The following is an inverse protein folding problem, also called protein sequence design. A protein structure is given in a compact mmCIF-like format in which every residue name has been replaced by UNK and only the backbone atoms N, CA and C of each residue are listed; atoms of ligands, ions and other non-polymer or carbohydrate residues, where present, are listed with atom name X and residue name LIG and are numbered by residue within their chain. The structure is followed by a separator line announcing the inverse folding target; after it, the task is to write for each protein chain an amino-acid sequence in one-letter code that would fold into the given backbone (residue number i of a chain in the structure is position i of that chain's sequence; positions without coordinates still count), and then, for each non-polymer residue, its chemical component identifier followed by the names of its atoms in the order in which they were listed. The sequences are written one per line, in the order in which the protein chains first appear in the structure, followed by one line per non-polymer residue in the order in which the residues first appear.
data_IF_071661507870
#
_entry.id   IF_071661507870
#
_cell.length_a   1.000
_cell.length_b   1.000
_cell.length_c   1.000
_cell.angle_alpha   90.00
_cell.angle_beta   90.00
_cell.angle_gamma   90.00
#
_symmetry.space_group_name_H-M   'P 1'
#
loop_
_entity.id
_entity.type
_entity.pdbx_description
1 polymer ?
#
# COMPACT_ATOMS: atom_id res chain seq x y z
N UNK A 1 -12.50 -12.25 -53.03
CA UNK A 1 -11.96 -12.83 -52.10
C UNK A 1 -11.52 -11.92 -51.45
N UNK A 2 -11.55 -11.34 -50.68
CA UNK A 2 -10.90 -10.47 -49.97
C UNK A 2 -9.50 -10.75 -48.98
N UNK A 3 -9.26 -10.58 -49.27
CA UNK A 3 -7.25 -10.74 -48.37
C UNK A 3 -7.43 -10.02 -46.69
N UNK A 4 -7.45 -10.89 -45.77
CA UNK A 4 -7.77 -10.10 -44.19
C UNK A 4 -6.11 -10.57 -44.19
N UNK A 5 -5.40 -9.34 -44.54
CA UNK A 5 -3.93 -9.21 -43.79
C UNK A 5 -4.12 -9.13 -42.03
N UNK A 6 -4.35 -10.30 -41.18
CA UNK A 6 -3.65 -10.03 -39.95
C UNK A 6 -2.47 -9.46 -40.03
N UNK A 7 -2.26 -7.75 -39.74
CA UNK A 7 -1.03 -7.21 -38.82
C UNK A 7 -0.86 -7.57 -37.33
N UNK A 8 -0.45 -8.84 -37.27
CA UNK A 8 0.16 -9.30 -35.84
C UNK A 8 1.37 -8.53 -35.81
N UNK A 9 0.93 -6.99 -34.75
CA UNK A 9 1.51 -6.36 -34.36
C UNK A 9 1.99 -7.18 -32.86
N UNK A 10 3.12 -7.79 -33.24
CA UNK A 10 3.90 -8.54 -32.36
C UNK A 10 4.99 -7.21 -31.45
N UNK A 11 3.90 -6.73 -30.62
CA UNK A 11 3.81 -6.08 -29.20
C UNK A 11 5.04 -6.09 -28.19
N UNK A 12 5.90 -7.10 -28.73
CA UNK A 12 7.47 -7.08 -28.00
C UNK A 12 7.37 -5.60 -26.88
N UNK A 13 6.15 -5.08 -25.59
CA UNK A 13 7.20 -4.46 -25.19
C UNK A 13 8.02 -5.17 -24.06
N UNK A 14 9.17 -4.29 -24.42
CA UNK A 14 10.52 -4.20 -23.64
C UNK A 14 10.00 -4.12 -22.47
N UNK A 15 9.81 -5.67 -21.36
CA UNK A 15 9.51 -5.22 -20.11
C UNK A 15 10.76 -4.89 -19.27
N UNK A 16 10.87 -3.42 -19.59
CA UNK A 16 11.66 -2.57 -18.49
C UNK A 16 11.51 -3.15 -17.53
N UNK A 17 12.63 -4.23 -16.70
CA UNK A 17 12.41 -4.67 -15.26
C UNK A 17 12.08 -3.24 -14.21
N UNK A 18 11.08 -3.32 -13.95
CA UNK A 18 10.81 -2.24 -12.51
C UNK A 18 11.90 -2.20 -11.62
N UNK A 19 12.42 -1.11 -11.53
CA UNK A 19 13.23 -0.83 -10.68
C UNK A 19 12.71 -0.75 -9.35
N UNK A 20 14.11 -1.31 -8.23
CA UNK A 20 13.60 -1.19 -6.84
C UNK A 20 14.14 0.01 -6.50
N UNK A 21 13.06 1.01 -6.05
CA UNK A 21 13.28 2.20 -5.71
C UNK A 21 14.09 2.28 -3.97
N UNK A 22 13.82 1.35 -3.22
CA UNK A 22 14.23 1.23 -1.84
C UNK A 22 15.82 0.02 -1.51
N UNK A 23 16.21 -0.24 -3.15
CA UNK A 23 17.32 -1.01 -2.83
C UNK A 23 18.93 -0.48 -2.27
N UNK A 24 19.24 -0.84 -1.34
CA UNK A 24 20.17 -0.38 -0.47
C UNK A 24 20.08 0.98 -0.21
N UNK A 25 18.80 1.63 -0.04
CA UNK A 25 18.34 3.02 0.77
C UNK A 25 18.76 2.93 2.40
N UNK A 26 18.64 4.22 2.30
CA UNK A 26 18.86 4.36 4.58
C UNK A 26 17.35 3.92 4.59
N UNK A 27 17.00 3.06 6.13
CA UNK A 27 16.24 2.87 6.52
C UNK A 27 16.13 3.11 8.10
N UNK A 28 15.72 3.34 8.48
CA UNK A 28 15.28 3.45 9.78
C UNK A 28 14.11 2.26 10.59
N UNK A 29 14.25 2.36 11.97
CA UNK A 29 12.86 1.71 12.22
C UNK A 29 12.38 2.24 13.93
N UNK A 30 11.39 1.47 14.15
CA UNK A 30 10.89 1.56 15.91
C UNK A 30 12.37 0.76 16.51
N UNK A 31 12.47 0.47 18.12
CA UNK A 31 13.22 0.32 18.84
C UNK A 31 13.25 -1.67 17.84
N UNK A 32 14.26 -2.02 18.09
CA UNK A 32 14.59 -2.86 17.93
C UNK A 32 14.07 -4.15 19.07
N UNK A 33 13.17 -5.44 18.75
CA UNK A 33 12.40 -6.27 19.88
C UNK A 33 13.52 -6.61 20.34
N UNK A 34 14.17 -7.15 20.04
CA UNK A 34 15.33 -8.24 20.66
C UNK A 34 16.74 -7.95 20.79
N UNK A 35 16.96 -7.90 22.65
CA UNK A 35 18.18 -7.43 23.33
C UNK A 35 19.68 -7.52 22.12
N UNK A 36 19.51 -6.33 21.29
CA UNK A 36 20.88 -6.07 20.57
C UNK A 36 21.41 -6.99 19.57
N UNK A 37 20.41 -7.61 19.16
CA UNK A 37 20.76 -8.75 18.34
C UNK A 37 21.30 -7.73 16.59
N UNK A 38 22.30 -7.73 16.27
CA UNK A 38 22.96 -7.02 15.61
C UNK A 38 22.15 -7.27 13.99
N UNK A 39 21.48 -8.51 13.67
CA UNK A 39 21.15 -8.64 12.94
C UNK A 39 19.52 -8.23 12.37
N UNK A 40 19.19 -7.74 13.24
CA UNK A 40 17.55 -7.31 13.05
C UNK A 40 17.70 -5.57 12.76
N UNK A 41 18.48 -5.22 12.00
CA UNK A 41 18.45 -3.62 11.60
C UNK A 41 17.62 -3.41 10.57
N UNK A 42 16.85 -2.34 10.50
CA UNK A 42 16.18 -1.54 9.29
C UNK A 42 16.76 -1.93 7.72
N UNK A 43 18.63 -2.07 7.75
CA UNK A 43 19.14 -1.85 6.42
C UNK A 43 18.68 -3.37 5.82
N UNK A 44 18.06 -4.17 6.98
CA UNK A 44 17.77 -5.85 6.13
C UNK A 44 16.52 -5.72 5.34
N UNK A 45 16.30 -4.97 5.11
CA UNK A 45 14.67 -4.48 4.78
C UNK A 45 15.00 -3.87 3.32
N UNK A 46 16.31 -3.45 2.82
CA UNK A 46 16.56 -2.84 1.77
C UNK A 46 17.81 -3.32 0.95
N UNK A 47 18.24 -4.04 1.44
CA UNK A 47 19.24 -5.14 1.03
C UNK A 47 19.81 -5.58 0.02
N UNK A 48 18.67 -6.08 -0.38
CA UNK A 48 18.35 -6.65 -1.87
C UNK A 48 18.63 -8.24 -1.73
N UNK A 49 18.15 -8.78 -0.93
CA UNK A 49 18.46 -10.22 -0.61
C UNK A 49 16.54 -10.42 0.02
N UNK A 50 16.76 -11.30 -1.05
CA UNK A 50 14.99 -11.64 -0.83
C UNK A 50 14.72 -13.20 -0.28
N UNK A 51 15.63 -13.50 0.71
CA UNK A 51 15.86 -14.64 1.63
C UNK A 51 14.41 -14.03 2.87
N UNK A 52 13.86 -15.14 2.83
CA UNK A 52 12.92 -14.83 4.05
C UNK A 52 13.78 -15.87 5.68
N UNK A 53 14.81 -16.21 5.46
CA UNK A 53 15.27 -16.68 6.69
C UNK A 53 16.30 -15.44 7.45
N UNK A 54 15.31 -15.37 8.51
CA UNK A 54 15.97 -13.92 9.56
C UNK A 54 16.91 -14.28 10.09
N UNK A 55 17.88 -15.64 10.15
CA UNK A 55 18.84 -16.16 10.62
C UNK A 55 20.27 -15.86 10.03
N UNK A 56 19.96 -15.18 8.49
CA UNK A 56 21.04 -14.67 7.73
C UNK A 56 21.19 -13.32 7.99
N UNK A 57 20.59 -12.62 9.25
CA UNK A 57 20.90 -11.34 9.54
C UNK A 57 20.31 -10.36 8.38
N UNK A 58 19.43 -10.67 7.07
CA UNK A 58 18.55 -10.16 6.48
C UNK A 58 17.00 -9.65 6.14
N UNK A 59 17.24 -9.23 7.70
CA UNK A 59 15.59 -8.99 7.97
C UNK A 59 15.37 -8.02 9.21
N UNK A 60 14.61 -6.62 9.11
CA UNK A 60 14.23 -6.02 9.99
C UNK A 60 12.83 -6.21 11.25
N UNK A 61 13.23 -6.20 12.33
CA UNK A 61 12.37 -6.85 13.39
C UNK A 61 12.20 -5.92 14.32
N UNK A 62 11.38 -4.82 13.88
CA UNK A 62 10.47 -3.65 14.70
C UNK A 62 9.73 -4.09 16.06
N UNK A 63 9.65 -4.12 17.26
CA UNK A 63 8.55 -3.91 17.98
C UNK A 63 8.75 -3.66 19.43
N UNK A 64 7.52 -3.44 20.55
CA UNK A 64 8.21 -3.77 21.66
C UNK A 64 6.82 -3.61 22.40
N UNK A 65 7.43 -3.70 23.82
CA UNK A 65 5.58 -3.99 24.74
C UNK A 65 4.72 -3.32 24.83
N UNK A 66 4.77 -2.34 24.37
CA UNK A 66 3.67 -1.23 24.10
C UNK A 66 3.84 -0.10 23.03
N UNK A 67 4.55 -0.30 21.82
CA UNK A 67 4.64 0.41 20.90
C UNK A 67 4.38 0.34 19.54
N UNK A 68 4.04 1.06 18.27
CA UNK A 68 3.14 1.00 17.39
C UNK A 68 4.68 0.70 16.58
N UNK A 69 4.82 -0.84 15.66
CA UNK A 69 6.25 -0.78 15.39
C UNK A 69 6.66 -0.53 13.76
N UNK A 70 7.42 0.40 13.58
CA UNK A 70 7.32 1.30 12.02
C UNK A 70 8.83 1.21 11.43
N UNK A 71 8.84 0.89 10.17
CA UNK A 71 9.86 0.98 9.33
C UNK A 71 9.56 2.26 8.55
N UNK A 72 10.52 2.93 8.22
CA UNK A 72 11.17 3.98 7.20
C UNK A 72 12.10 3.97 6.51
N UNK A 73 11.90 4.62 5.49
CA UNK A 73 13.24 4.29 4.29
C UNK A 73 12.88 5.48 3.50
N UNK A 74 14.20 5.97 3.73
CA UNK A 74 14.10 7.38 2.33
C UNK A 74 15.19 7.23 1.11
N UNK A 75 14.06 7.74 0.31
CA UNK A 75 14.45 7.08 -1.18
C UNK A 75 15.37 7.96 -1.69
N UNK A 76 15.72 9.22 -1.10
CA UNK A 76 16.77 10.45 -1.28
C UNK A 76 15.96 11.21 -2.33
N UNK A 77 14.85 10.96 -3.08
CA UNK A 77 14.30 11.83 -3.62
C UNK A 77 12.79 11.33 -3.73
N UNK A 78 11.63 12.64 -3.67
CA UNK A 78 10.14 12.01 -4.32
C UNK A 78 9.70 11.32 -5.54
N UNK A 79 9.55 10.29 -5.28
CA UNK A 79 8.64 9.28 -6.47
C UNK A 79 6.89 9.07 -6.39
N UNK A 80 6.70 8.77 -7.16
CA UNK A 80 5.25 8.75 -7.80
C UNK A 80 4.79 6.96 -7.44
N UNK A 81 4.70 6.46 -6.42
CA UNK A 81 4.68 5.05 -6.10
C UNK A 81 3.68 4.33 -6.06
N UNK A 82 3.98 3.58 -7.71
CA UNK A 82 2.56 2.74 -7.92
C UNK A 82 2.59 1.31 -7.01
N UNK A 83 3.39 0.92 -6.18
CA UNK A 83 3.34 -0.57 -5.30
C UNK A 83 4.15 -0.57 -4.23
N UNK A 84 3.99 -1.40 -3.26
CA UNK A 84 4.90 -1.85 -2.87
C UNK A 84 4.90 -3.04 -2.02
N UNK A 85 5.88 -4.09 -1.92
CA UNK A 85 6.52 -5.52 -2.13
C UNK A 85 6.98 -5.93 -0.71
N UNK A 86 6.50 -6.56 0.34
CA UNK A 86 6.73 -7.18 1.34
C UNK A 86 7.56 -8.28 1.61
N UNK A 87 8.90 -8.59 1.74
CA UNK A 87 8.89 -9.87 1.99
C UNK A 87 9.24 -10.60 3.40
N UNK A 88 8.39 -11.52 3.57
CA UNK A 88 8.06 -11.71 5.57
C UNK A 88 8.98 -12.75 5.59
N UNK A 89 9.27 -13.18 7.25
CA UNK A 89 10.30 -13.77 7.01
C UNK A 89 9.70 -15.21 7.55
N UNK A 90 10.22 -16.38 7.39
CA UNK A 90 9.92 -17.80 8.01
C UNK A 90 9.04 -18.13 9.17
N UNK A 91 9.58 -17.64 10.07
CA UNK A 91 9.33 -18.35 11.78
C UNK A 91 8.31 -16.84 12.21
N UNK A 92 8.53 -15.52 11.49
CA UNK A 92 7.45 -14.47 12.20
C UNK A 92 6.94 -13.47 10.94
N UNK A 93 6.69 -13.97 10.08
CA UNK A 93 5.29 -13.46 8.99
C UNK A 93 3.83 -13.37 9.74
N UNK A 94 4.12 -13.86 10.75
CA UNK A 94 2.55 -13.63 11.76
C UNK A 94 2.17 -12.19 12.01
N UNK A 95 3.54 -11.56 12.31
CA UNK A 95 3.50 -10.19 12.77
C UNK A 95 3.09 -8.63 12.11
N UNK A 96 3.01 -9.53 10.28
CA UNK A 96 2.98 -8.59 9.07
C UNK A 96 1.60 -8.86 9.01
N UNK A 97 0.68 -9.40 10.20
CA UNK A 97 -0.86 -9.44 9.63
C UNK A 97 -1.14 -8.08 9.97
N UNK A 98 -1.93 -7.31 8.91
CA UNK A 98 -2.84 -6.34 9.12
C UNK A 98 -1.73 -4.94 8.96
N UNK A 99 -0.88 -4.78 8.13
CA UNK A 99 0.18 -3.46 8.26
C UNK A 99 -0.39 -2.44 7.38
N UNK A 100 0.09 -1.21 7.32
CA UNK A 100 -0.22 0.03 6.74
C UNK A 100 0.87 0.28 5.90
N UNK A 101 0.88 0.61 4.56
CA UNK A 101 1.68 1.24 3.61
C UNK A 101 1.28 2.65 3.44
N UNK A 102 2.49 3.22 2.91
CA UNK A 102 2.36 4.85 3.10
C UNK A 102 3.49 5.64 2.88
N UNK A 103 3.58 6.80 2.95
CA UNK A 103 4.79 7.63 3.28
C UNK A 103 4.65 9.09 3.16
N UNK A 104 5.42 9.91 3.26
CA UNK A 104 5.62 11.43 3.33
C UNK A 104 6.62 12.11 2.79
N UNK A 105 6.76 13.55 2.81
CA UNK A 105 7.82 14.06 2.46
C UNK A 105 8.93 15.16 3.52
N UNK A 106 7.98 14.70 4.82
CA UNK A 106 8.68 15.01 6.15
C UNK A 106 9.73 13.75 6.62
N UNK A 107 11.17 14.42 6.88
CA UNK A 107 11.72 12.85 7.45
C UNK A 107 11.73 13.10 8.50
N UNK A 108 11.11 13.54 9.30
CA UNK A 108 10.59 12.85 11.39
C UNK A 108 9.82 11.61 11.51
N UNK A 109 10.12 11.28 12.71
CA UNK A 109 9.35 9.84 12.99
C UNK A 109 7.79 9.38 12.52
N UNK A 110 7.78 8.75 11.88
CA UNK A 110 6.18 8.15 11.63
C UNK A 110 5.08 8.30 12.26
N UNK A 111 4.31 8.75 12.70
CA UNK A 111 3.00 8.95 13.41
C UNK A 111 1.96 8.54 12.56
N UNK A 112 0.93 8.12 13.35
CA UNK A 112 -0.14 7.71 12.37
C UNK A 112 -0.92 8.61 11.81
N UNK A 113 -1.60 8.93 10.94
CA UNK A 113 -2.49 9.92 10.42
C UNK A 113 -1.98 10.93 10.38
N UNK A 114 -0.72 11.03 9.58
CA UNK A 114 0.37 12.45 9.75
C UNK A 114 1.69 11.72 8.36
N UNK A 115 0.53 10.86 7.60
CA UNK A 115 1.56 10.24 6.20
C UNK A 115 0.15 9.70 5.01
N UNK A 116 1.33 9.95 4.39
CA UNK A 116 0.16 9.49 3.00
C UNK A 116 0.09 8.07 3.15
N UNK A 117 -1.28 7.42 3.03
CA UNK A 117 -1.82 5.85 3.40
C UNK A 117 -1.59 5.79 1.61
N UNK A 118 -0.51 4.73 1.20
CA UNK A 118 -1.13 4.14 0.36
C UNK A 118 -2.09 3.22 -0.09
N UNK A 119 -1.81 2.51 0.80
CA UNK A 119 -2.83 1.30 1.07
C UNK A 119 -2.91 0.33 2.24
N UNK A 120 -3.49 -0.29 3.04
CA UNK A 120 -3.71 -1.05 4.04
C UNK A 120 -3.72 -2.79 3.35
N UNK A 121 -2.94 -3.65 3.78
CA UNK A 121 -2.90 -5.27 3.86
C UNK A 121 -4.25 -5.59 4.83
N UNK A 122 -5.16 -5.91 4.75
CA UNK A 122 -6.41 -6.27 5.62
C UNK A 122 -6.41 -7.63 5.90
N UNK A 123 -5.46 -8.42 5.61
CA UNK A 123 -5.40 -10.11 5.39
C UNK A 123 -4.59 -10.13 7.03
N UNK A 124 -4.76 -12.01 7.50
CA UNK A 124 -3.89 -12.63 8.47
C UNK A 124 -2.91 -13.16 7.00
N UNK A 125 -1.39 -13.27 7.37
CA UNK A 125 -0.55 -13.93 6.74
C UNK A 125 -0.15 -14.70 7.89
N UNK A 126 -0.72 -16.24 6.56
CA UNK A 126 -0.56 -17.62 6.94
C UNK A 126 0.79 -18.09 6.67
N UNK A 127 1.24 -17.65 5.74
CA UNK A 127 2.99 -18.13 4.89
C UNK A 127 3.97 -16.94 5.12
N UNK A 128 4.94 -17.56 4.90
CA UNK A 128 5.76 -16.69 4.45
C UNK A 128 5.76 -16.45 3.03
N UNK A 129 6.08 -14.90 2.29
CA UNK A 129 5.52 -14.83 0.94
C UNK A 129 6.15 -13.61 1.00
N UNK A 130 5.65 -12.99 -0.64
CA UNK A 130 5.97 -11.40 -1.27
C UNK A 130 4.19 -11.03 -0.79
N UNK A 131 4.08 -9.89 -0.14
CA UNK A 131 2.75 -8.97 -0.11
C UNK A 131 2.59 -7.68 -0.40
N UNK A 132 1.80 -7.90 -1.66
CA UNK A 132 1.59 -6.21 -2.33
C UNK A 132 0.89 -5.76 -2.23
N UNK A 133 1.07 -4.60 -1.69
CA UNK A 133 0.35 -3.15 -1.62
C UNK A 133 0.29 -2.43 -2.51
N UNK A 134 -1.04 -1.59 -3.67
CA UNK A 134 -1.06 -0.96 -4.43
C UNK A 134 -0.86 0.63 -4.17
N UNK A 135 -0.82 1.36 -4.48
CA UNK A 135 -0.96 3.09 -4.04
C UNK A 135 -2.21 3.61 -4.64
N UNK A 136 -2.52 4.26 -4.26
CA UNK A 136 -3.62 4.98 -4.63
C UNK A 136 -3.22 6.39 -5.51
N UNK A 137 -3.08 6.68 -7.08
CA UNK A 137 -2.64 7.05 -8.18
C UNK A 137 -2.91 9.30 -7.72
N UNK A 138 -3.42 9.23 -6.72
CA UNK A 138 -3.57 10.62 -6.08
C UNK A 138 -2.82 11.17 -4.85
N UNK A 139 -2.09 10.01 -4.45
CA UNK A 139 -1.20 10.69 -3.67
C UNK A 139 0.36 11.28 -4.03
N UNK A 140 0.40 12.04 -3.85
CA UNK A 140 1.57 13.30 -4.02
C UNK A 140 3.00 12.25 -4.11
N UNK A 141 3.89 12.56 -4.96
CA UNK A 141 5.45 11.78 -5.23
C UNK A 141 6.08 11.87 -3.53
N UNK A 142 6.16 10.46 -2.97
CA UNK A 142 6.84 10.49 -1.65
C UNK A 142 8.31 10.16 -1.74
N UNK A 143 9.25 10.89 -0.75
CA UNK A 143 10.68 10.32 -0.35
C UNK A 143 10.35 9.50 0.79
N UNK A 144 9.76 9.48 1.52
CA UNK A 144 10.03 8.71 2.93
C UNK A 144 8.82 7.47 2.68
N UNK A 145 9.53 5.93 2.82
CA UNK A 145 8.01 5.35 2.30
C UNK A 145 8.11 4.53 3.68
N UNK A 146 7.07 4.69 4.17
CA UNK A 146 6.63 4.19 5.92
C UNK A 146 5.69 2.73 5.73
N UNK A 147 5.96 2.04 6.42
CA UNK A 147 5.51 0.29 6.98
C UNK A 147 5.14 0.80 8.39
N UNK A 148 3.85 0.18 8.43
CA UNK A 148 3.27 0.73 9.87
C UNK A 148 2.52 -0.71 10.15
N UNK A 149 2.62 -1.14 11.46
CA UNK A 149 1.35 -1.70 12.16
C UNK A 149 0.22 -0.96 12.11
N UNK A 150 -1.22 -1.72 12.09
CA UNK A 150 -2.78 -1.52 12.20
C UNK A 150 -2.80 -0.82 13.84
N UNK A 151 -3.47 0.00 14.07
CA UNK A 151 -3.81 0.25 15.71
C UNK A 151 -4.35 -0.71 16.32
N UNK A 152 -4.34 -1.65 16.09
CA UNK A 152 -4.75 -2.68 17.41
C UNK A 152 -4.16 -3.91 16.58
N UNK A 153 -3.31 -4.00 16.06
CA UNK A 153 -2.37 -5.52 15.61
C UNK A 153 -1.64 -5.33 16.63
N UNK A 154 -0.87 -7.03 16.57
CA UNK A 154 0.65 -6.99 17.08
C UNK A 154 1.16 -5.92 17.10
N UNK A 155 2.39 -5.50 18.62
CA UNK A 155 3.46 -4.92 18.67
C UNK A 155 4.86 -4.66 17.91
N UNK A 156 5.00 -5.68 16.57
CA UNK A 156 5.78 -6.46 16.15
C UNK A 156 5.90 -6.27 14.46
N UNK A 157 7.01 -5.75 14.14
CA UNK A 157 7.09 -5.45 12.43
C UNK A 157 8.48 -6.25 12.38
N UNK A 158 8.12 -7.19 11.22
CA UNK A 158 9.16 -8.07 9.98
C UNK A 158 9.22 -8.16 8.59
N UNK A 159 10.18 -7.00 8.44
CA UNK A 159 10.66 -7.22 6.81
C UNK A 159 11.69 -7.94 6.25
N UNK A 160 11.36 -8.51 5.77
CA UNK A 160 13.04 -9.30 5.03
C UNK A 160 13.48 -8.23 3.88
N UNK A 161 12.83 -8.12 2.99
CA UNK A 161 13.09 -7.09 1.82
C UNK A 161 11.62 -6.36 1.35
N UNK A 162 11.67 -5.02 1.35
CA UNK A 162 10.93 -3.93 1.15
C UNK A 162 11.06 -3.65 -0.75
N UNK A 163 10.51 -3.59 -1.38
CA UNK A 163 10.83 -3.61 -2.94
C UNK A 163 9.25 -2.41 -3.42
N UNK A 164 10.07 -1.46 -3.64
CA UNK A 164 9.48 -0.55 -3.50
C UNK A 164 9.25 0.13 -5.28
N UNK A 165 8.25 0.24 -6.14
CA UNK A 165 8.40 0.25 -7.46
C UNK A 165 7.32 1.46 -7.92
N UNK A 166 8.32 2.81 -8.65
CA UNK A 166 7.59 4.04 -9.36
C UNK A 166 6.62 3.42 -10.34
N UNK A 167 5.11 4.36 -10.58
CA UNK A 167 4.13 4.17 -11.45
C UNK A 167 4.93 4.70 -12.79
N UNK A 168 5.15 3.77 -13.63
CA UNK A 168 5.25 4.11 -15.24
C UNK A 168 4.79 5.31 -15.99
N UNK A 169 3.48 5.69 -15.28
CA UNK A 169 2.76 7.05 -15.55
C UNK A 169 2.14 7.50 -14.52
N UNK A 170 2.09 8.80 -13.60
CA UNK A 170 1.15 9.81 -13.32
C UNK A 170 0.02 9.27 -13.37
N UNK A 171 -0.78 9.00 -14.83
CA UNK A 171 -1.83 8.55 -14.79
C UNK A 171 -2.36 7.32 -15.09
N UNK A 172 -1.71 6.12 -14.47
CA UNK A 172 -2.06 4.72 -14.57
C UNK A 172 -2.86 4.54 -12.80
N UNK A 173 -4.23 5.33 -13.29
CA UNK A 173 -5.03 5.48 -12.09
C UNK A 173 -5.78 4.06 -12.19
N UNK A 174 -5.09 2.81 -11.57
CA UNK A 174 -6.32 1.93 -11.42
C UNK A 174 -7.36 1.95 -10.87
N UNK A 175 -8.48 1.60 -10.79
CA UNK A 175 -9.43 1.88 -9.76
C UNK A 175 -10.37 -0.09 -9.35
N UNK A 176 -9.96 -0.05 -8.53
CA UNK A 176 -10.14 -1.87 -7.73
C UNK A 176 -11.66 -1.23 -7.60
N UNK A 177 -12.59 -2.42 -7.85
CA UNK A 177 -13.84 -2.65 -7.33
C UNK A 177 -14.08 -3.69 -6.65
N UNK A 178 -14.15 -3.61 -5.04
CA UNK A 178 -14.54 -4.44 -3.97
C UNK A 178 -16.17 -4.53 -3.92
N UNK A 179 -16.80 -6.02 -4.33
CA UNK A 179 -17.96 -5.85 -3.95
C UNK A 179 -18.40 -6.16 -2.67
N UNK A 180 -19.52 -5.98 -1.84
CA UNK A 180 -20.34 -6.27 -0.37
C UNK A 180 -19.37 -5.44 0.34
N UNK A 181 -18.10 -4.73 -0.16
CA UNK A 181 -17.62 -3.50 0.94
C UNK A 181 -18.15 -1.94 0.83
N UNK A 182 -18.04 -1.53 1.89
CA UNK A 182 -18.61 0.07 1.86
C UNK A 182 -17.61 0.29 2.89
N UNK A 183 -16.68 1.89 2.72
CA UNK A 183 -16.49 2.74 3.76
C UNK A 183 -17.30 3.17 4.65
N UNK A 184 -16.65 3.32 6.12
CA UNK A 184 -17.58 3.76 7.14
C UNK A 184 -17.89 4.96 7.32
N UNK A 185 -16.34 5.64 7.17
CA UNK A 185 -16.68 6.85 6.76
C UNK A 185 -17.42 7.86 6.27
N UNK A 186 -17.34 8.72 7.18
CA UNK A 186 -18.54 10.27 6.52
C UNK A 186 -17.96 10.82 5.01
N UNK A 187 -18.47 10.36 4.21
CA UNK A 187 -18.42 11.23 2.88
C UNK A 187 -18.34 12.77 2.85
N UNK A 188 -17.20 12.90 2.09
CA UNK A 188 -17.08 14.28 2.29
C UNK A 188 -18.19 14.88 1.29
N UNK A 189 -18.57 14.48 0.39
CA UNK A 189 -19.96 15.17 -0.20
C UNK A 189 -20.48 13.56 -1.31
N UNK A 190 -21.77 13.32 -1.06
CA UNK A 190 -22.87 12.81 -1.71
C UNK A 190 -23.53 12.87 -2.37
N UNK A 191 -23.97 12.36 -3.67
CA UNK A 191 -24.77 12.94 -4.93
C UNK A 191 -25.42 11.67 -5.56
N UNK A 192 -26.27 11.93 -6.35
CA UNK A 192 -27.04 10.80 -7.07
C UNK A 192 -26.17 10.50 -8.52
N UNK A 193 -25.46 9.16 -9.07
CA UNK A 193 -25.09 9.11 -10.09
C UNK A 193 -25.93 7.89 -11.00
N UNK A 194 -25.92 8.02 -12.33
CA UNK A 194 -26.90 6.69 -12.87
C UNK A 194 -26.00 5.40 -12.99
N UNK A 195 -24.52 5.71 -12.74
CA UNK A 195 -23.65 4.65 -12.63
C UNK A 195 -22.39 4.74 -12.06
N UNK A 196 -21.75 3.59 -11.66
CA UNK A 196 -20.09 3.71 -11.49
C UNK A 196 -18.73 4.21 -11.81
N UNK A 197 -19.39 4.44 -13.20
CA UNK A 197 -17.94 5.36 -14.13
C UNK A 197 -18.77 6.60 -14.37
N UNK A 198 -20.19 7.01 -14.05
CA UNK A 198 -20.15 8.62 -13.76
C UNK A 198 -19.96 9.41 -12.41
N UNK A 199 -20.17 8.19 -11.40
CA UNK A 199 -19.52 8.35 -9.88
C UNK A 199 -17.99 8.59 -10.21
N UNK A 200 -17.11 7.73 -10.48
CA UNK A 200 -15.88 7.96 -10.31
C UNK A 200 -15.77 9.09 -11.83
N UNK A 201 -15.99 9.38 -12.21
CA UNK A 201 -15.82 10.42 -13.19
C UNK A 201 -15.68 11.52 -12.38
N UNK A 202 -16.89 12.05 -11.66
CA UNK A 202 -17.04 13.04 -10.71
C UNK A 202 -16.07 12.91 -9.85
N UNK A 203 -15.65 11.90 -8.98
CA UNK A 203 -14.52 11.69 -8.03
C UNK A 203 -13.29 11.99 -8.74
N UNK A 204 -13.14 11.87 -9.73
CA UNK A 204 -11.62 12.22 -10.56
C UNK A 204 -11.42 13.83 -10.62
N UNK A 205 -12.57 14.62 -11.25
CA UNK A 205 -12.60 15.88 -11.23
C UNK A 205 -12.30 16.33 -10.04
N UNK A 206 -13.44 15.96 -8.47
CA UNK A 206 -12.99 16.15 -7.35
C UNK A 206 -11.32 16.00 -6.84
N UNK A 207 -11.22 14.89 -7.57
CA UNK A 207 -9.65 14.54 -6.91
C UNK A 207 -9.70 13.76 -5.64
N UNK A 208 -11.26 13.02 -5.79
CA UNK A 208 -11.38 12.17 -4.58
C UNK A 208 -10.53 10.82 -4.81
N UNK A 209 -10.21 10.18 -3.61
CA UNK A 209 -9.82 9.05 -3.65
C UNK A 209 -10.29 7.73 -3.60
N UNK A 210 -11.51 7.89 -3.11
CA UNK A 210 -12.37 6.26 -3.42
C UNK A 210 -13.65 6.23 -3.28
N UNK A 211 -14.15 5.90 -3.50
CA UNK A 211 -16.37 5.93 -3.73
C UNK A 211 -16.96 4.76 -3.62
N UNK A 212 -17.91 4.69 -2.28
CA UNK A 212 -19.06 4.47 -2.16
C UNK A 212 -20.52 4.15 -3.61
N UNK A 213 -20.32 3.37 -4.33
CA UNK A 213 -21.49 3.67 -5.12
C UNK A 213 -22.88 2.15 -4.65
N UNK A 214 -24.03 2.94 -4.89
CA UNK A 214 -25.02 1.74 -4.53
C UNK A 214 -25.68 1.99 -5.75
N UNK A 215 -25.70 0.49 -6.29
CA UNK A 215 -26.50 0.52 -7.94
C UNK A 215 -28.14 1.08 -7.11
N UNK A 216 -29.15 0.55 -6.43
CA UNK A 216 -30.08 0.61 -6.03
C UNK A 216 -30.89 2.05 -5.79
N UNK A 217 -29.80 2.82 -5.17
CA UNK A 217 -30.54 4.08 -5.08
C UNK A 217 -29.39 4.91 -5.80
N UNK A 218 -28.58 4.44 -6.51
CA UNK A 218 -27.95 5.62 -7.51
C UNK A 218 -27.06 6.30 -6.92
N UNK A 219 -27.06 6.20 -5.22
CA UNK A 219 -25.89 6.85 -4.34
C UNK A 219 -24.40 6.63 -4.66
N UNK A 220 -24.06 7.87 -4.80
CA UNK A 220 -22.18 7.75 -5.18
C UNK A 220 -21.91 8.69 -3.79
N UNK A 221 -21.23 8.20 -2.93
CA UNK A 221 -20.56 9.19 -1.94
C UNK A 221 -18.92 8.64 -2.11
N UNK A 222 -18.24 10.08 -1.94
CA UNK A 222 -17.08 10.13 -2.35
C UNK A 222 -16.14 10.57 -1.48
N UNK A 223 -15.33 9.97 -0.80
CA UNK A 223 -14.18 10.33 -0.04
C UNK A 223 -12.84 11.20 -0.94
N UNK A 224 -11.64 11.81 0.55
CA UNK A 224 -10.58 12.29 0.48
C UNK A 224 -9.84 12.14 1.62
N UNK A 225 -8.80 11.06 1.06
CA UNK A 225 -8.22 10.30 2.54
C UNK A 225 -6.58 10.64 2.35
N UNK A 226 -6.16 11.78 2.46
CA UNK A 226 -4.72 12.37 2.33
C UNK A 226 -3.88 11.48 3.76
N UNK A 227 -4.71 11.14 4.89
CA UNK A 227 -4.23 9.93 5.42
C UNK A 227 -4.35 8.72 5.91
N UNK A 228 -5.18 8.28 5.57
CA UNK A 228 -5.77 6.70 5.15
C UNK A 228 -6.99 6.60 5.48
N UNK A 229 -7.79 5.45 6.14
CA UNK A 229 -9.20 4.98 6.42
C UNK A 229 -9.13 5.18 8.23
N UNK A 230 -9.89 5.58 9.07
CA UNK A 230 -10.89 4.81 9.99
C UNK A 230 -11.63 3.68 9.92
N UNK A 231 -11.45 2.17 10.62
CA UNK A 231 -11.89 1.20 10.19
C UNK A 231 -13.31 1.00 11.79
N UNK A 232 -14.52 0.42 10.78
CA UNK A 232 -14.98 0.36 12.02
C UNK A 232 -16.10 -1.30 10.88
N UNK A 233 -16.77 -1.46 12.25
CA UNK A 233 -17.38 -3.25 11.66
C UNK A 233 -18.88 -2.78 10.47
N UNK A 234 -18.91 -3.47 9.35
CA UNK A 234 -19.72 -3.32 8.70
C UNK A 234 -20.81 -4.14 8.61
N UNK A 235 -22.11 -3.39 8.34
CA UNK A 235 -23.60 -3.86 7.97
C UNK A 235 -23.76 -5.14 6.70
N UNK A 236 -24.17 -6.02 6.69
CA UNK A 236 -24.07 -6.80 5.33
C UNK A 236 -25.45 -5.93 4.60
N UNK A 237 -24.44 -4.91 3.23
CA UNK A 237 -25.07 -4.81 2.33
C UNK A 237 -24.55 -4.51 1.13
N UNK A 238 -25.28 -4.87 -0.21
CA UNK A 238 -24.38 -4.38 -1.06
C UNK A 238 -24.06 -3.44 -1.79
N UNK A 239 -22.43 -2.78 -1.54
CA UNK A 239 -22.34 -1.75 -1.86
C UNK A 239 -21.24 -1.93 -3.30
N UNK A 240 -20.69 -1.24 -4.01
CA UNK A 240 -19.64 -1.23 -4.75
C UNK A 240 -18.84 -0.28 -4.38
N UNK A 241 -17.62 -0.67 -3.47
CA UNK A 241 -16.57 0.02 -3.19
C UNK A 241 -15.55 0.43 -4.56
N UNK A 242 -15.33 1.41 -4.83
CA UNK A 242 -13.82 1.40 -5.76
C UNK A 242 -12.99 2.34 -5.01
N UNK A 243 -11.88 1.61 -4.75
CA UNK A 243 -10.84 2.17 -4.06
C UNK A 243 -9.49 2.25 -5.62
N UNK A 244 -8.53 3.34 -5.13
CA UNK A 244 -7.74 2.90 -6.16
C UNK A 244 -6.76 2.01 -5.70
N UNK A 245 -6.22 1.02 -6.51
CA UNK A 245 -5.17 -0.20 -6.69
C UNK A 245 -4.49 0.50 -6.14
#
# INVERSE_FOLDING_TARGET
MRLFVLIILAYSQNAIADKNLALLKNSTGDSVYINNNVCFNARGATDGRLSNDSHNCGCFLGGGLSEVAWLMVDLEAPYFIDRMTLITDAYSFGYMSHFIAGGSNAGNTPQRGTYYICNQYEFFITISDAYTVKCNANIPALRYIIIQQRINAGASLNVCELLVYEARSKDSKLWNRLVDRRLIQTALLSFEKKSVKSCLAQCSQLKCDSVNYNPKSGSCEVFVHPFGYFNGSVPTKIVYFCDFA
#
